data_IF_934383515673
#
_entry.id   IF_934383515673
#
_cell.length_a   1.000
_cell.length_b   1.000
_cell.length_c   1.000
_cell.angle_alpha   90.00
_cell.angle_beta   90.00
_cell.angle_gamma   90.00
#
_symmetry.space_group_name_H-M   'P 1'
#
loop_
_entity.id
_entity.type
_entity.pdbx_description
1 polymer ?
#
# COMPACT_ATOMS: atom_id res chain seq x y z
N UNK A 1 14.01 -20.77 -2.23
CA UNK A 1 12.97 -21.07 -2.07
C UNK A 1 12.64 -19.50 -1.15
N UNK A 2 11.32 -19.06 -1.32
CA UNK A 2 11.22 -17.84 0.00
C UNK A 2 9.78 -18.06 0.78
N UNK A 3 10.61 -18.33 1.94
CA UNK A 3 10.06 -18.41 3.57
C UNK A 3 9.06 -17.64 3.50
N UNK A 4 9.31 -16.45 3.76
CA UNK A 4 9.04 -14.77 4.91
C UNK A 4 8.56 -13.81 3.46
N UNK A 5 8.25 -12.69 3.70
CA UNK A 5 8.05 -11.30 3.62
C UNK A 5 8.09 -10.47 4.64
N UNK A 6 9.08 -9.52 4.27
CA UNK A 6 8.95 -8.34 4.94
C UNK A 6 8.63 -7.34 4.08
N UNK A 7 7.91 -6.13 4.57
CA UNK A 7 7.41 -4.99 4.03
C UNK A 7 8.39 -3.74 4.83
N UNK A 8 8.92 -3.04 4.68
CA UNK A 8 9.33 -2.06 5.33
C UNK A 8 9.67 -0.80 4.35
N UNK A 9 9.83 0.43 4.88
CA UNK A 9 9.89 1.65 4.73
C UNK A 9 10.97 1.96 5.36
N UNK A 10 11.16 3.58 4.93
CA UNK A 10 12.75 3.67 5.12
C UNK A 10 12.75 4.76 7.00
N UNK A 11 13.52 5.35 7.72
CA UNK A 11 13.70 5.30 8.91
C UNK A 11 12.85 6.10 9.45
N UNK A 12 11.95 7.29 8.52
CA UNK A 12 11.27 8.30 8.70
C UNK A 12 9.61 8.31 8.45
N UNK A 13 9.61 7.23 7.78
CA UNK A 13 8.12 7.02 7.24
C UNK A 13 8.37 5.03 6.53
N UNK A 14 7.08 4.47 6.73
CA UNK A 14 7.04 3.41 6.36
C UNK A 14 6.32 3.71 5.23
N UNK A 15 5.03 4.72 5.00
CA UNK A 15 4.11 4.82 3.92
C UNK A 15 3.71 5.73 4.78
N UNK A 16 3.84 7.61 4.16
CA UNK A 16 2.94 8.46 4.44
C UNK A 16 1.73 8.48 3.86
N UNK A 17 1.15 7.43 3.02
CA UNK A 17 -0.55 7.86 2.85
C UNK A 17 -0.30 7.76 1.27
N UNK A 18 -1.37 7.81 0.57
CA UNK A 18 -1.62 7.50 -0.95
C UNK A 18 -1.21 8.90 -1.40
N UNK A 19 -0.50 8.81 -2.60
CA UNK A 19 0.05 10.00 -3.37
C UNK A 19 -1.34 11.18 -3.85
N UNK A 20 -1.63 12.17 -3.17
CA UNK A 20 -2.08 13.27 -3.41
C UNK A 20 -2.48 13.75 -5.12
N UNK A 21 -1.30 14.16 -5.10
CA UNK A 21 -1.35 14.56 -6.63
C UNK A 21 -0.98 13.45 -7.43
N UNK A 22 -0.85 12.93 -7.44
CA UNK A 22 -1.69 11.54 -8.57
C UNK A 22 -3.16 11.25 -8.59
N UNK A 23 -3.77 11.21 -7.10
CA UNK A 23 -4.61 11.32 -7.09
C UNK A 23 -6.28 12.43 -7.82
N UNK A 24 -5.10 13.34 -7.57
CA UNK A 24 -5.91 14.68 -8.52
C UNK A 24 -6.22 15.16 -9.49
N UNK A 25 -5.31 13.53 -10.42
CA UNK A 25 -5.61 13.58 -12.11
C UNK A 25 -6.37 13.10 -12.30
N UNK A 26 -7.63 11.86 -11.23
CA UNK A 26 -8.42 11.11 -11.66
C UNK A 26 -9.28 11.48 -12.07
N UNK A 27 -10.13 11.67 -12.98
CA UNK A 27 -11.78 11.50 -13.02
C UNK A 27 -12.42 10.35 -12.48
N UNK A 28 -13.76 10.36 -12.09
CA UNK A 28 -14.62 9.48 -11.02
C UNK A 28 -14.50 8.08 -12.14
N UNK A 29 -14.38 8.17 -13.40
CA UNK A 29 -14.22 7.15 -14.56
C UNK A 29 -13.29 6.29 -14.63
N UNK A 30 -12.05 7.26 -14.42
CA UNK A 30 -10.43 6.62 -14.25
C UNK A 30 -10.43 5.67 -12.81
N UNK A 31 -10.69 6.40 -11.56
CA UNK A 31 -11.11 5.70 -10.52
C UNK A 31 -11.44 4.13 -10.33
N UNK A 32 -12.94 4.30 -10.67
CA UNK A 32 -13.54 3.48 -11.02
C UNK A 32 -13.03 2.05 -12.04
N UNK A 33 -13.16 2.76 -13.01
CA UNK A 33 -12.63 1.52 -14.02
C UNK A 33 -10.74 0.72 -13.68
N UNK A 34 -10.34 1.87 -13.69
CA UNK A 34 -8.76 1.07 -13.21
C UNK A 34 -9.04 0.36 -11.58
N UNK A 35 -10.05 0.47 -10.70
CA UNK A 35 -10.07 0.03 -9.49
C UNK A 35 -8.87 0.30 -8.75
N UNK A 36 -8.72 1.47 -8.55
CA UNK A 36 -7.34 2.24 -7.87
C UNK A 36 -7.08 2.11 -6.41
N UNK A 37 -7.88 1.71 -5.76
CA UNK A 37 -7.62 1.18 -4.40
C UNK A 37 -7.86 -0.27 -4.76
N UNK A 38 -8.51 -0.84 -5.07
CA UNK A 38 -8.86 -2.48 -4.66
C UNK A 38 -7.50 -3.17 -5.63
N UNK A 39 -7.60 -2.97 -6.66
CA UNK A 39 -6.64 -3.75 -7.71
C UNK A 39 -5.17 -4.28 -6.89
N UNK A 40 -4.41 -3.68 -6.28
CA UNK A 40 -3.00 -3.38 -5.45
C UNK A 40 -3.20 -4.25 -3.94
N UNK A 41 -3.90 -3.19 -3.57
CA UNK A 41 -3.83 -3.19 -2.09
C UNK A 41 -4.02 -4.11 -1.54
N UNK A 42 -5.36 -4.98 -1.85
CA UNK A 42 -5.68 -6.45 -1.11
C UNK A 42 -4.52 -7.68 -1.72
N UNK A 43 -3.67 -7.14 -2.59
CA UNK A 43 -2.73 -8.60 -2.90
C UNK A 43 -2.14 -8.93 -1.43
N UNK A 44 -1.87 -8.25 -1.09
CA UNK A 44 -1.05 -9.28 0.47
C UNK A 44 -2.12 -10.17 1.27
N UNK A 45 -3.29 -9.79 1.26
CA UNK A 45 -3.95 -10.25 2.10
C UNK A 45 -4.35 -12.01 1.17
N UNK A 46 -4.08 -11.92 -0.30
CA UNK A 46 -4.04 -13.03 -0.78
C UNK A 46 -2.57 -14.21 -0.52
N UNK A 47 -1.58 -13.60 -0.29
CA UNK A 47 -0.57 -14.06 -0.09
C UNK A 47 -0.17 -15.40 1.28
N UNK A 48 -0.30 -16.73 0.66
CA UNK A 48 -0.12 -17.97 1.60
C UNK A 48 1.12 -18.04 2.40
N UNK A 49 2.09 -17.02 2.11
CA UNK A 49 3.05 -17.39 2.92
C UNK A 49 2.93 -15.91 3.79
N UNK A 50 3.83 -16.05 4.75
CA UNK A 50 3.55 -15.04 5.97
C UNK A 50 4.09 -13.69 5.66
N UNK A 51 3.74 -12.56 5.59
CA UNK A 51 4.14 -11.25 5.69
C UNK A 51 3.88 -10.40 6.59
N UNK A 52 5.21 -9.88 7.02
CA UNK A 52 5.37 -8.67 8.15
C UNK A 52 5.77 -7.33 7.83
N UNK A 53 5.22 -6.87 8.14
CA UNK A 53 5.12 -5.31 7.94
C UNK A 53 6.62 -4.80 9.52
N UNK A 54 7.45 -4.27 9.19
CA UNK A 54 8.32 -3.55 10.05
C UNK A 54 7.82 -2.12 9.74
N UNK A 55 7.55 -1.72 10.46
CA UNK A 55 7.08 -0.44 10.53
C UNK A 55 7.80 0.79 11.51
N UNK A 56 8.76 1.80 10.40
CA UNK A 56 9.62 2.84 11.11
C UNK A 56 9.01 4.14 11.00
N UNK A 57 9.15 5.27 11.65
CA UNK A 57 8.52 6.24 11.46
C UNK A 57 7.03 6.59 11.04
N UNK A 58 6.29 7.57 9.89
CA UNK A 58 5.04 7.12 9.86
C UNK A 58 4.14 6.13 8.74
N UNK A 59 3.27 5.79 9.81
CA UNK A 59 1.57 4.63 8.76
C UNK A 59 0.62 5.32 8.74
N UNK A 60 0.54 6.33 7.96
CA UNK A 60 -0.35 6.96 7.34
C UNK A 60 -1.51 6.69 6.46
N UNK A 61 -2.87 6.63 6.61
CA UNK A 61 -4.13 6.84 5.58
C UNK A 61 -3.64 5.35 5.14
N UNK A 62 -3.91 5.57 3.85
CA UNK A 62 -3.60 4.10 3.21
C UNK A 62 -2.08 3.65 3.23
N UNK A 63 -1.08 4.19 3.76
CA UNK A 63 0.05 3.71 4.17
C UNK A 63 -0.11 2.76 5.97
N UNK A 64 -1.30 2.71 6.53
CA UNK A 64 -1.60 2.16 7.90
C UNK A 64 -2.60 1.41 7.53
N UNK A 65 -3.32 1.36 5.80
CA UNK A 65 -4.17 -0.34 5.56
C UNK A 65 -3.36 -0.95 5.27
N UNK A 66 -2.22 -0.83 4.89
CA UNK A 66 -1.09 -1.64 3.75
C UNK A 66 -1.01 -2.36 4.92
#
# INVERSE_FOLDING_TARGET
KIGCIIITGSERAFAAGADIGAMAKYSFADAYKGDYITRNWETIRSIRKPVIAAVSGFALGGGCEL
#
